data_IF_894410421073
#
_entry.id   IF_894410421073
#
_cell.length_a   1.000
_cell.length_b   1.000
_cell.length_c   1.000
_cell.angle_alpha   90.00
_cell.angle_beta   90.00
_cell.angle_gamma   90.00
#
_symmetry.space_group_name_H-M   'P 1'
#
loop_
_entity.id
_entity.type
_entity.pdbx_description
1 polymer ?
#
# COMPACT_ATOMS: atom_id res chain seq x y z
N UNK A 1 19.53 -15.15 21.78
CA UNK A 1 18.10 -14.86 21.48
C UNK A 1 17.42 -16.04 21.50
N UNK A 2 16.30 -15.87 22.15
CA UNK A 2 14.82 -16.80 21.90
C UNK A 2 14.40 -16.47 21.05
N UNK A 3 14.69 -16.89 19.65
CA UNK A 3 13.70 -16.87 18.72
C UNK A 3 11.79 -17.60 18.67
N UNK A 4 12.27 -18.39 19.82
CA UNK A 4 10.30 -18.96 20.10
C UNK A 4 9.53 -17.44 20.62
N UNK A 5 10.15 -16.38 20.98
CA UNK A 5 9.21 -15.11 21.48
C UNK A 5 8.94 -14.67 19.70
N UNK A 6 9.70 -14.89 18.71
CA UNK A 6 9.04 -14.23 17.37
C UNK A 6 7.80 -15.12 16.75
N UNK A 7 7.69 -16.35 17.01
CA UNK A 7 6.77 -17.40 16.54
C UNK A 7 5.15 -16.32 16.86
N UNK A 8 4.50 -17.16 15.93
CA UNK A 8 2.92 -16.57 16.32
C UNK A 8 2.67 -17.91 17.62
N UNK A 9 1.97 -16.94 18.81
CA UNK A 9 1.36 -18.33 19.56
C UNK A 9 0.16 -18.28 19.59
N UNK A 10 -1.02 -19.64 20.01
CA UNK A 10 -2.10 -19.78 19.97
C UNK A 10 -3.25 -18.54 20.30
N UNK A 11 -2.57 -18.48 21.49
CA UNK A 11 -3.07 -17.04 22.14
C UNK A 11 -3.11 -15.89 21.39
N UNK A 12 -2.74 -15.88 20.39
CA UNK A 12 -2.88 -14.29 19.53
C UNK A 12 -4.25 -14.42 18.58
N UNK A 13 -4.59 -15.94 18.55
CA UNK A 13 -5.82 -15.87 17.64
C UNK A 13 -7.29 -16.44 18.55
N UNK A 14 -8.17 -15.72 18.50
CA UNK A 14 -9.25 -14.76 19.24
C UNK A 14 -10.48 -15.59 18.50
N UNK A 15 -10.62 -16.72 18.21
CA UNK A 15 -11.94 -16.92 17.36
C UNK A 15 -13.21 -16.58 17.58
N UNK A 16 -13.41 -15.86 19.72
CA UNK A 16 -15.01 -15.50 20.06
C UNK A 16 -15.23 -14.09 18.82
N UNK A 17 -13.84 -13.59 18.40
CA UNK A 17 -13.81 -11.57 17.85
C UNK A 17 -14.22 -11.95 16.10
N UNK A 18 -13.82 -13.53 15.58
CA UNK A 18 -14.32 -13.86 14.03
C UNK A 18 -15.21 -12.99 13.56
N UNK A 19 -16.48 -12.82 13.89
CA UNK A 19 -17.73 -11.32 13.18
C UNK A 19 -17.05 -10.15 13.34
N UNK A 20 -16.79 -9.70 14.34
CA UNK A 20 -15.98 -8.57 14.16
C UNK A 20 -14.65 -8.08 13.50
N UNK A 21 -13.91 -9.04 13.41
CA UNK A 21 -12.64 -9.40 12.67
C UNK A 21 -12.92 -9.13 11.13
N UNK A 22 -13.72 -10.38 10.89
CA UNK A 22 -14.22 -10.33 9.34
C UNK A 22 -15.17 -9.11 8.81
N UNK A 23 -15.58 -7.99 9.88
CA UNK A 23 -16.26 -7.21 9.03
C UNK A 23 -14.94 -6.23 8.90
N UNK A 24 -14.14 -6.04 9.77
CA UNK A 24 -13.24 -4.96 9.99
C UNK A 24 -11.99 -5.20 8.65
N UNK A 25 -11.92 -6.41 8.76
CA UNK A 25 -11.20 -7.01 7.57
C UNK A 25 -11.35 -6.82 6.65
N UNK A 26 -12.97 -6.88 5.98
CA UNK A 26 -13.64 -6.59 4.79
C UNK A 26 -13.33 -5.01 4.59
N UNK A 27 -13.85 -4.29 5.72
CA UNK A 27 -13.94 -3.00 5.23
C UNK A 27 -12.29 -2.02 5.12
N UNK A 28 -11.12 -3.08 6.03
CA UNK A 28 -10.05 -2.39 5.32
C UNK A 28 -9.44 -2.90 4.02
N UNK A 29 -10.15 -4.18 3.19
CA UNK A 29 -9.98 -4.41 2.29
C UNK A 29 -10.25 -3.41 1.13
N UNK A 30 -11.53 -2.95 0.84
CA UNK A 30 -12.58 -2.44 0.25
C UNK A 30 -11.81 -1.11 0.47
N UNK A 31 -11.06 -0.36 1.37
CA UNK A 31 -10.22 0.95 1.33
C UNK A 31 -8.51 0.48 0.89
N UNK A 32 -8.26 -0.84 1.19
CA UNK A 32 -6.56 -1.22 0.63
C UNK A 32 -6.71 -1.55 -0.61
N UNK A 33 -7.91 -1.94 -1.86
CA UNK A 33 -7.87 -1.88 -3.19
C UNK A 33 -7.38 -0.48 -3.98
N UNK A 34 -8.02 0.28 -3.85
CA UNK A 34 -8.01 1.91 -4.42
C UNK A 34 -6.51 2.16 -4.62
N UNK A 35 -5.90 1.60 -3.09
CA UNK A 35 -4.66 2.37 -2.58
C UNK A 35 -3.38 1.47 -3.57
N UNK A 36 -3.68 0.08 -3.30
CA UNK A 36 -2.64 -0.90 -3.63
C UNK A 36 -2.63 -0.72 -5.38
N UNK A 37 -3.81 -0.64 -5.80
CA UNK A 37 -4.02 -0.67 -7.42
C UNK A 37 -2.98 0.73 -7.47
N UNK A 38 -3.36 1.62 -6.86
CA UNK A 38 -2.88 3.10 -7.07
C UNK A 38 -1.14 3.15 -6.94
N UNK A 39 -0.62 3.20 -5.90
CA UNK A 39 0.71 2.90 -5.81
C UNK A 39 1.13 2.16 -6.62
N UNK A 40 0.94 0.99 -6.82
CA UNK A 40 2.02 -0.10 -8.08
C UNK A 40 1.70 0.82 -9.33
N UNK A 41 0.09 1.19 -9.79
CA UNK A 41 0.44 1.95 -11.06
C UNK A 41 1.71 3.24 -11.32
N UNK A 42 1.08 3.70 -10.32
CA UNK A 42 2.32 5.00 -9.84
C UNK A 42 3.55 4.87 -9.94
N UNK A 43 3.84 3.12 -9.40
CA UNK A 43 5.93 2.83 -9.28
C UNK A 43 6.12 2.25 -10.93
N UNK A 44 5.01 2.21 -11.58
CA UNK A 44 5.07 1.76 -13.05
C UNK A 44 5.02 0.09 -13.27
N UNK A 45 4.69 -0.61 -12.03
CA UNK A 45 4.85 -2.24 -12.08
C UNK A 45 3.22 -3.14 -12.45
N UNK A 46 2.75 -2.32 -12.84
CA UNK A 46 1.04 -2.56 -12.88
C UNK A 46 0.29 -2.97 -11.76
N UNK A 47 -1.18 -2.40 -11.73
CA UNK A 47 -2.19 -2.64 -10.82
C UNK A 47 -1.81 -4.41 -9.55
N UNK A 48 -1.50 -5.28 -10.48
CA UNK A 48 -1.67 -6.90 -10.09
C UNK A 48 -0.62 -7.09 -9.27
N UNK A 49 0.86 -6.29 -9.59
CA UNK A 49 1.63 -6.38 -8.53
C UNK A 49 1.60 -5.95 -7.19
N UNK A 50 0.72 -4.46 -7.02
CA UNK A 50 -0.24 -3.87 -6.03
C UNK A 50 -1.00 -5.02 -5.11
N UNK A 51 -2.21 -5.59 -5.89
CA UNK A 51 -3.00 -6.36 -5.20
C UNK A 51 -2.30 -7.74 -4.55
N UNK A 52 -1.10 -8.18 -5.41
CA UNK A 52 -0.53 -9.32 -5.00
C UNK A 52 0.27 -9.08 -3.68
N UNK A 53 0.79 -8.29 -3.62
CA UNK A 53 1.61 -7.33 -2.52
C UNK A 53 0.83 -7.07 -1.44
N UNK A 54 -0.50 -6.89 -1.42
CA UNK A 54 -1.41 -6.37 -0.04
C UNK A 54 -1.82 -7.20 -0.06
N UNK A 55 -2.23 -8.40 -0.81
CA UNK A 55 -2.98 -10.10 0.06
C UNK A 55 -1.66 -10.77 0.76
N UNK A 56 -0.49 -10.91 -0.02
CA UNK A 56 0.32 -11.72 0.49
C UNK A 56 1.63 -10.87 1.72
N UNK A 57 1.55 -9.63 1.92
CA UNK A 57 1.82 -9.03 3.13
C UNK A 57 0.92 -8.77 4.12
N UNK A 58 -0.72 -8.70 3.71
CA UNK A 58 -1.45 -8.51 4.56
C UNK A 58 -1.39 -9.97 5.67
N UNK A 59 -1.73 -11.01 5.27
CA UNK A 59 -1.79 -12.58 5.54
C UNK A 59 -0.63 -12.81 6.03
N UNK A 60 0.97 -12.92 5.51
CA UNK A 60 2.29 -12.98 6.51
C UNK A 60 2.65 -11.97 7.67
N UNK A 61 2.62 -10.29 7.05
CA UNK A 61 2.51 -10.08 8.34
C UNK A 61 1.57 -9.76 9.51
N UNK A 62 0.38 -10.13 8.98
CA UNK A 62 -0.51 -10.58 10.23
C UNK A 62 -0.34 -11.50 10.92
N UNK A 63 0.42 -12.52 10.27
CA UNK A 63 0.31 -14.06 10.95
C UNK A 63 1.92 -13.78 12.05
N UNK A 64 2.42 -13.24 11.67
CA UNK A 64 3.85 -13.49 11.93
C UNK A 64 4.40 -12.09 12.94
N UNK A 65 3.56 -10.89 12.86
CA UNK A 65 3.71 -9.70 13.15
C UNK A 65 3.54 -9.44 14.59
N UNK A 66 3.47 -8.55 15.45
CA UNK A 66 3.85 -8.30 17.21
C UNK A 66 3.02 -7.29 17.33
N UNK A 67 1.85 -6.75 16.12
CA UNK A 67 0.60 -6.11 16.28
C UNK A 67 -0.48 -6.89 15.97
N UNK A 68 -1.15 -6.78 16.82
CA UNK A 68 -2.95 -7.21 16.54
C UNK A 68 -3.79 -6.30 15.42
N UNK A 69 -3.32 -5.03 15.12
CA UNK A 69 -4.20 -4.59 14.37
C UNK A 69 -3.45 -3.53 13.21
N UNK A 70 -1.82 -3.96 13.12
CA UNK A 70 -1.37 -4.00 11.88
C UNK A 70 -1.68 -4.09 10.48
N UNK A 71 -1.85 -3.51 10.15
CA UNK A 71 -2.75 -3.69 8.24
C UNK A 71 -1.64 -3.41 7.03
N UNK A 72 -0.56 -4.51 6.40
CA UNK A 72 0.33 -4.48 5.70
C UNK A 72 -0.02 -4.85 4.36
N UNK A 73 0.75 -3.97 3.68
CA UNK A 73 0.66 -3.69 1.56
C UNK A 73 1.72 -3.03 1.05
N UNK A 74 1.47 -2.02 -0.21
CA UNK A 74 2.27 -1.64 -0.74
C UNK A 74 1.86 0.06 0.07
N UNK A 75 2.71 0.92 0.62
CA UNK A 75 2.57 1.99 0.35
C UNK A 75 3.17 2.98 -0.47
N UNK A 76 2.66 4.51 -0.09
CA UNK A 76 3.35 5.58 -1.38
C UNK A 76 4.85 5.79 -0.56
N UNK A 77 4.90 5.71 0.70
CA UNK A 77 6.33 6.24 1.19
C UNK A 77 7.27 4.76 0.01
N UNK A 78 7.12 3.67 0.47
CA UNK A 78 7.78 2.48 -0.80
C UNK A 78 8.04 3.41 -2.27
N UNK A 79 6.09 3.73 -2.54
CA UNK A 79 6.40 3.96 -3.91
C UNK A 79 7.48 5.03 -4.13
N UNK A 80 7.58 6.03 -3.59
CA UNK A 80 8.89 7.27 -3.72
C UNK A 80 10.09 6.60 -3.65
N UNK A 81 10.40 5.54 -3.33
CA UNK A 81 11.91 4.82 -3.40
C UNK A 81 11.79 3.93 -4.63
N UNK A 82 10.92 3.57 -4.68
CA UNK A 82 10.82 2.27 -5.73
C UNK A 82 10.90 2.68 -7.35
N UNK A 83 9.87 3.70 -7.33
CA UNK A 83 9.87 4.75 -8.62
C UNK A 83 11.12 4.89 -9.26
N UNK A 84 12.41 5.47 -9.29
CA UNK A 84 13.86 5.61 -9.55
C UNK A 84 14.49 4.43 -9.73
N UNK A 85 14.35 2.69 -9.10
CA UNK A 85 14.77 1.71 -9.36
C UNK A 85 14.14 0.97 -10.59
N UNK A 86 12.80 1.44 -10.98
CA UNK A 86 11.90 0.99 -11.61
C UNK A 86 12.30 1.35 -12.98
N UNK A 87 12.60 2.95 -13.03
CA UNK A 87 13.01 3.15 -14.32
C UNK A 87 14.20 3.04 -14.60
N UNK A 88 15.46 2.80 -13.67
CA UNK A 88 16.45 2.21 -14.14
C UNK A 88 17.20 0.97 -14.57
N UNK A 89 16.12 -0.21 -13.92
CA UNK A 89 16.53 -1.33 -13.37
C UNK A 89 15.31 -2.33 -14.21
N UNK A 90 14.25 -2.05 -14.69
CA UNK A 90 13.22 -2.31 -14.71
C UNK A 90 11.81 -2.70 -12.92
N UNK A 91 11.00 -3.08 -13.44
CA UNK A 91 9.83 -3.94 -12.65
C UNK A 91 10.54 -4.83 -11.67
N UNK A 92 11.28 -5.88 -12.79
CA UNK A 92 11.68 -7.21 -12.32
C UNK A 92 12.84 -6.87 -11.24
N UNK A 93 13.38 -6.18 -11.01
CA UNK A 93 14.44 -5.94 -9.66
C UNK A 93 13.63 -5.91 -8.13
N UNK A 94 12.16 -5.49 -8.36
CA UNK A 94 11.61 -5.20 -6.91
C UNK A 94 11.57 -6.23 -6.13
N UNK A 95 10.99 -7.73 -7.07
CA UNK A 95 11.08 -9.18 -6.17
C UNK A 95 12.22 -9.08 -5.67
N UNK A 96 13.04 -8.74 -6.06
CA UNK A 96 14.29 -9.27 -5.52
C UNK A 96 14.95 -8.24 -4.32
N UNK A 97 14.67 -7.06 -4.49
CA UNK A 97 14.61 -6.11 -3.38
C UNK A 97 13.82 -6.08 -2.27
N UNK A 98 12.97 -7.03 -2.50
CA UNK A 98 11.74 -7.15 -1.21
C UNK A 98 12.49 -8.41 -0.74
N UNK A 99 13.00 -9.12 -1.16
CA UNK A 99 13.26 -10.82 -0.64
C UNK A 99 14.71 -9.58 0.02
N UNK A 100 16.18 -9.40 -0.16
CA UNK A 100 17.22 -8.95 0.58
C UNK A 100 16.28 -7.43 1.50
N UNK A 101 15.68 -6.90 1.39
CA UNK A 101 14.87 -5.95 2.46
C UNK A 101 14.51 -6.73 3.04
N UNK A 102 13.53 -7.74 3.36
CA UNK A 102 12.77 -8.89 3.96
C UNK A 102 13.89 -9.90 4.65
N UNK A 103 15.18 -10.12 4.33
CA UNK A 103 16.30 -10.80 4.93
C UNK A 103 16.88 -9.54 6.26
N UNK A 104 16.69 -8.47 5.77
CA UNK A 104 17.62 -7.56 6.48
C UNK A 104 16.67 -7.16 7.81
N UNK A 105 15.44 -6.81 7.40
CA UNK A 105 14.05 -6.88 8.77
C UNK A 105 14.11 -7.88 9.55
N UNK A 106 13.93 -8.86 8.90
CA UNK A 106 14.50 -9.91 9.66
C UNK A 106 15.73 -10.15 11.12
N UNK A 107 16.57 -9.81 10.15
CA UNK A 107 18.14 -9.78 10.79
C UNK A 107 17.97 -8.08 11.82
N UNK A 108 17.03 -7.58 11.37
CA UNK A 108 17.33 -6.04 12.43
C UNK A 108 16.08 -6.65 13.58
N UNK A 109 15.40 -7.34 13.61
CA UNK A 109 14.21 -8.26 14.56
C UNK A 109 15.31 -9.29 15.36
N UNK A 110 16.12 -9.83 14.98
CA UNK A 110 16.84 -10.78 15.57
C UNK A 110 17.51 -9.53 16.35
N UNK A 111 18.55 -9.02 16.10
CA UNK A 111 19.24 -7.89 16.43
C UNK A 111 18.63 -7.56 17.73
N UNK A 112 17.28 -7.24 17.57
CA UNK A 112 16.39 -6.17 19.09
C UNK A 112 16.40 -4.93 18.61
N UNK A 113 16.77 -4.24 17.26
CA UNK A 113 16.11 -3.22 16.96
C UNK A 113 14.65 -2.59 17.21
N UNK A 114 14.14 -3.23 16.84
CA UNK A 114 12.69 -2.64 17.01
C UNK A 114 12.73 -1.85 17.74
N UNK A 115 13.11 -2.22 19.33
CA UNK A 115 12.58 -1.09 20.39
C UNK A 115 12.99 0.26 20.06
N UNK A 116 14.37 0.33 19.49
CA UNK A 116 15.12 1.81 19.13
C UNK A 116 13.82 2.77 18.66
N UNK A 117 12.97 2.36 17.96
CA UNK A 117 11.71 3.31 16.38
C UNK A 117 11.57 4.34 18.04
N UNK A 118 10.94 3.53 19.11
CA UNK A 118 10.59 4.58 20.25
C UNK A 118 11.55 5.72 20.35
N UNK A 119 12.98 5.98 20.11
CA UNK A 119 13.89 6.90 20.46
C UNK A 119 13.53 8.19 19.39
N UNK A 120 12.65 7.87 17.93
CA UNK A 120 12.49 8.89 16.97
C UNK A 120 11.48 9.71 17.13
N UNK A 121 12.18 11.42 17.20
CA UNK A 121 11.00 12.47 17.81
C UNK A 121 10.04 12.32 16.65
N UNK A 122 8.94 13.05 17.73
CA UNK A 122 7.59 13.35 16.60
C UNK A 122 8.10 14.23 15.85
N UNK A 123 8.74 15.33 15.70
CA UNK A 123 9.08 16.23 14.69
C UNK A 123 9.71 15.35 13.26
N UNK A 124 10.51 14.45 13.41
CA UNK A 124 11.41 13.61 12.41
C UNK A 124 10.18 12.85 11.69
N UNK A 125 8.86 11.97 12.34
CA UNK A 125 7.60 11.49 12.00
C UNK A 125 7.33 12.40 11.24
N UNK A 126 6.68 13.44 11.85
CA UNK A 126 5.79 14.43 11.12
C UNK A 126 6.36 14.81 9.71
N UNK A 127 7.43 15.47 9.68
CA UNK A 127 8.24 16.11 8.79
C UNK A 127 8.62 15.16 8.03
N UNK A 128 8.97 13.59 7.99
CA UNK A 128 8.74 13.03 7.56
C UNK A 128 7.31 12.12 6.30
N UNK A 129 6.38 12.08 7.25
CA UNK A 129 5.34 12.10 6.52
C UNK A 129 4.65 12.85 5.57
N UNK A 130 4.79 14.39 6.05
CA UNK A 130 4.01 15.50 5.26
C UNK A 130 5.32 15.57 3.95
N UNK A 131 7.11 14.93 3.87
CA UNK A 131 7.77 14.99 2.74
C UNK A 131 6.95 14.01 1.79
N UNK A 132 6.66 12.59 2.14
CA UNK A 132 6.23 11.45 1.31
C UNK A 132 4.79 11.88 1.11
N UNK A 133 3.88 13.00 1.41
CA UNK A 133 2.70 13.33 1.44
C UNK A 133 2.61 14.14 -0.29
N UNK A 134 3.26 15.73 0.13
CA UNK A 134 3.83 16.20 -1.01
C UNK A 134 4.11 15.15 -2.42
N UNK A 135 5.11 14.58 -2.26
CA UNK A 135 5.77 13.29 -3.10
C UNK A 135 5.10 12.74 -3.88
N UNK A 136 3.99 11.92 -2.82
CA UNK A 136 2.66 11.31 -3.56
C UNK A 136 1.48 12.08 -4.41
N UNK A 137 1.76 13.55 -3.74
CA UNK A 137 0.88 14.14 -4.17
C UNK A 137 0.50 14.53 -5.86
N UNK A 138 2.30 14.69 -5.85
CA UNK A 138 3.16 15.23 -7.48
C UNK A 138 3.31 13.73 -8.06
N UNK A 139 3.17 12.50 -7.38
CA UNK A 139 3.25 11.25 -8.47
C UNK A 139 1.57 11.28 -8.96
N UNK A 140 0.92 11.98 -8.60
CA UNK A 140 -0.14 11.20 -8.90
C UNK A 140 -1.10 12.62 -10.14
N UNK A 141 -0.26 13.60 -10.48
CA UNK A 141 -0.27 14.65 -11.63
C UNK A 141 -0.48 13.42 -12.96
N UNK A 142 0.34 12.92 -13.07
CA UNK A 142 -0.08 11.88 -14.66
C UNK A 142 -1.47 11.10 -14.91
N UNK A 143 -1.72 10.54 -13.77
CA UNK A 143 -2.74 9.79 -13.97
C UNK A 143 -4.30 10.99 -13.71
N UNK A 144 -3.85 11.64 -12.69
CA UNK A 144 -4.61 12.96 -12.78
C UNK A 144 -5.12 13.90 -14.39
N UNK A 145 -4.32 14.26 -14.79
CA UNK A 145 -4.03 15.09 -15.86
C UNK A 145 -3.89 13.89 -17.42
N UNK A 146 -4.16 12.97 -17.02
CA UNK A 146 -4.21 11.85 -18.44
C UNK A 146 -2.75 12.04 -19.27
N UNK A 147 -2.26 12.36 -18.74
CA UNK A 147 -0.93 12.36 -19.45
C UNK A 147 0.55 11.51 -18.65
N UNK A 148 0.46 10.82 -19.68
CA UNK A 148 1.91 9.89 -19.53
C UNK A 148 3.40 10.48 -19.96
N UNK A 149 4.15 11.11 -19.19
CA UNK A 149 5.38 11.48 -19.77
C UNK A 149 6.18 11.03 -19.50
N UNK A 150 7.34 11.14 -20.42
CA UNK A 150 8.76 9.87 -20.35
C UNK A 150 9.37 9.51 -18.66
N UNK A 151 9.65 8.52 -18.45
CA UNK A 151 10.09 8.05 -17.00
C UNK A 151 11.60 9.19 -17.21
N UNK A 152 11.47 9.59 -15.55
CA UNK A 152 12.62 10.12 -14.96
C UNK A 152 12.74 9.99 -13.74
N UNK A 153 13.93 9.97 -13.40
CA UNK A 153 14.53 10.01 -11.48
C UNK A 153 13.54 10.77 -10.86
N UNK A 154 13.48 11.99 -11.08
CA UNK A 154 12.98 12.93 -10.08
C UNK A 154 11.59 12.93 -10.35
N UNK A 155 10.47 12.81 -9.56
CA UNK A 155 9.35 13.27 -9.25
C UNK A 155 8.92 14.62 -9.68
N UNK A 156 9.71 15.43 -9.47
CA UNK A 156 9.79 17.28 -9.85
C UNK A 156 9.72 17.02 -10.97
N UNK A 157 10.67 16.27 -11.76
CA UNK A 157 10.92 15.97 -13.53
C UNK A 157 9.56 15.58 -14.21
N UNK A 158 9.17 14.50 -13.46
CA UNK A 158 7.96 14.33 -13.53
C UNK A 158 6.80 14.73 -13.94
N UNK A 159 6.41 15.55 -12.52
CA UNK A 159 5.49 16.42 -12.56
C UNK A 159 5.35 17.60 -13.47
N UNK A 160 6.59 18.25 -13.60
CA UNK A 160 6.62 19.66 -14.68
C UNK A 160 6.55 18.88 -15.73
N UNK A 161 7.04 18.04 -16.51
CA UNK A 161 7.04 16.78 -18.04
C UNK A 161 4.85 17.19 -18.10
N UNK A 162 5.01 16.14 -17.36
CA UNK A 162 3.21 16.82 -16.83
C UNK A 162 2.08 17.31 -17.33
N UNK A 163 2.49 18.59 -16.60
CA UNK A 163 1.97 19.75 -16.77
C UNK A 163 2.06 20.28 -18.08
N UNK A 164 3.44 20.62 -18.34
CA UNK A 164 3.75 21.24 -19.83
C UNK A 164 3.00 20.52 -20.57
N UNK A 165 3.08 18.78 -20.57
CA UNK A 165 2.27 17.92 -21.86
C UNK A 165 0.67 18.45 -21.79
N UNK A 166 0.46 18.49 -20.60
CA UNK A 166 -0.87 18.35 -20.66
C UNK A 166 -1.56 20.17 -21.40
N UNK A 167 -0.47 20.84 -21.03
CA UNK A 167 -1.18 22.26 -21.44
C UNK A 167 -1.11 22.45 -22.87
N UNK A 168 -0.13 21.64 -23.55
CA UNK A 168 0.13 21.16 -24.91
C UNK A 168 -1.09 20.41 -25.47
N UNK A 169 -1.91 19.11 -24.53
CA UNK A 169 -2.82 18.79 -25.00
C UNK A 169 -3.50 18.21 -24.06
N UNK A 170 -4.64 19.09 -24.05
CA UNK A 170 -5.52 19.22 -22.42
C UNK A 170 -6.36 17.64 -22.77
N UNK A 171 -6.13 16.38 -21.51
CA UNK A 171 -7.19 15.46 -21.53
C UNK A 171 -8.06 16.06 -20.52
N UNK A 172 -9.01 16.97 -20.41
CA UNK A 172 -10.22 17.75 -19.80
C UNK A 172 -11.09 16.21 -19.52
N UNK A 173 -11.17 14.52 -19.54
CA UNK A 173 -11.66 14.26 -19.63
C UNK A 173 -11.35 13.54 -18.14
N UNK A 174 -9.78 13.06 -17.99
CA UNK A 174 -9.14 12.64 -17.29
C UNK A 174 -9.48 13.80 -15.76
N UNK A 175 -9.45 15.02 -15.84
CA UNK A 175 -9.31 16.12 -14.95
C UNK A 175 -10.89 15.47 -14.16
N UNK A 176 -11.74 15.65 -15.20
CA UNK A 176 -13.07 16.06 -14.80
C UNK A 176 -13.48 14.63 -13.96
N UNK A 177 -12.81 13.50 -14.58
CA UNK A 177 -13.59 12.05 -13.68
C UNK A 177 -12.41 12.21 -12.09
N UNK A 178 -11.05 12.47 -12.15
CA UNK A 178 -10.44 13.00 -11.23
C UNK A 178 -10.94 14.13 -10.03
N UNK A 179 -11.39 14.99 -10.59
CA UNK A 179 -11.93 15.67 -9.26
C UNK A 179 -13.48 15.66 -9.03
N UNK A 180 -14.38 14.89 -9.74
CA UNK A 180 -15.35 14.30 -9.37
C UNK A 180 -15.70 13.18 -8.50
N UNK A 181 -14.12 12.26 -8.53
CA UNK A 181 -13.82 11.27 -7.66
C UNK A 181 -13.22 11.85 -6.00
N UNK A 182 -12.40 13.19 -6.37
CA UNK A 182 -11.88 13.87 -5.02
C UNK A 182 -13.24 14.29 -4.40
N UNK A 183 -14.45 14.85 -5.19
CA UNK A 183 -15.04 15.51 -4.53
C UNK A 183 -15.89 14.63 -3.77
N UNK A 184 -16.74 13.86 -4.32
CA UNK A 184 -16.93 12.58 -3.98
C UNK A 184 -16.71 12.34 -2.64
N UNK A 185 -15.25 12.10 -2.60
CA UNK A 185 -14.45 11.80 -1.44
C UNK A 185 -14.52 12.29 -0.57
N UNK A 186 -14.23 13.74 -0.79
CA UNK A 186 -14.50 15.07 0.12
C UNK A 186 -15.85 15.16 1.11
N UNK A 187 -16.72 15.42 0.02
CA UNK A 187 -18.00 15.68 0.78
C UNK A 187 -18.54 14.30 1.60
N UNK A 188 -18.42 13.06 1.03
CA UNK A 188 -18.62 11.94 1.47
C UNK A 188 -18.12 11.50 3.20
N UNK A 189 -16.47 12.27 3.37
CA UNK A 189 -16.20 11.68 4.45
C UNK A 189 -16.91 12.81 5.36
N UNK A 190 -17.33 14.20 5.08
CA UNK A 190 -18.06 15.09 5.88
C UNK A 190 -19.55 14.56 6.76
N UNK A 191 -20.17 13.46 5.83
CA UNK A 191 -21.32 13.43 6.29
C UNK A 191 -21.42 12.28 7.64
N UNK A 192 -21.91 12.65 8.33
CA UNK A 192 -21.68 12.02 9.77
C UNK A 192 -22.40 10.24 9.94
N UNK A 193 -23.35 10.71 9.06
CA UNK A 193 -24.61 9.67 9.29
C UNK A 193 -24.06 8.41 8.01
N UNK A 194 -23.29 8.81 7.15
CA UNK A 194 -22.52 8.01 6.18
C UNK A 194 -20.74 7.18 6.42
N UNK A 195 -20.38 7.62 7.25
CA UNK A 195 -18.86 7.21 8.28
C UNK A 195 -18.67 5.75 8.27
N UNK A 196 -20.03 4.81 7.94
CA UNK A 196 -19.69 3.07 8.21
C UNK A 196 -18.93 3.18 6.85
N UNK A 197 -19.13 3.67 5.88
CA UNK A 197 -18.95 3.51 4.46
C UNK A 197 -17.89 4.10 4.14
N UNK A 198 -16.68 3.70 3.68
CA UNK A 198 -15.71 4.51 3.91
C UNK A 198 -15.68 4.90 2.33
N UNK A 199 -15.42 6.37 2.11
CA UNK A 199 -15.50 7.28 1.28
C UNK A 199 -14.32 7.13 0.00
N UNK A 200 -13.03 6.04 0.30
CA UNK A 200 -12.51 5.71 -0.93
C UNK A 200 -13.21 4.58 -1.96
N UNK A 201 -14.59 4.16 -1.27
CA UNK A 201 -15.01 3.08 -2.20
C UNK A 201 -16.21 3.89 -2.69
N UNK A 202 -17.11 4.43 -1.69
CA UNK A 202 -17.81 5.19 -2.84
C UNK A 202 -17.70 6.27 -3.93
N UNK A 203 -16.08 6.91 -3.62
CA UNK A 203 -15.56 7.61 -5.15
C UNK A 203 -15.02 6.58 -6.08
N UNK A 204 -14.55 5.45 -5.47
CA UNK A 204 -14.16 4.53 -6.46
C UNK A 204 -15.26 4.07 -7.18
N UNK A 205 -16.41 3.64 -6.98
CA UNK A 205 -17.37 3.51 -7.63
C UNK A 205 -18.45 4.57 -8.02
N UNK A 206 -18.29 5.56 -7.99
CA UNK A 206 -18.89 6.79 -8.22
C UNK A 206 -17.90 7.08 -9.98
N UNK A 207 -16.84 7.36 -9.19
CA UNK A 207 -16.11 8.12 -10.57
C UNK A 207 -16.03 6.61 -11.37
N UNK A 208 -16.28 5.41 -11.51
CA UNK A 208 -15.92 4.42 -12.24
C UNK A 208 -17.12 4.26 -13.21
N UNK A 209 -18.08 4.51 -12.17
CA UNK A 209 -19.65 4.47 -12.76
C UNK A 209 -19.94 5.77 -13.91
N UNK A 210 -19.72 6.59 -13.36
CA UNK A 210 -19.47 7.92 -14.26
C UNK A 210 -18.36 7.66 -15.56
N UNK A 211 -18.04 7.14 -15.65
CA UNK A 211 -16.31 6.88 -16.60
C UNK A 211 -17.17 5.99 -17.89
N UNK A 212 -18.50 5.43 -17.06
CA UNK A 212 -19.08 4.54 -17.84
C UNK A 212 -20.14 5.06 -18.99
N UNK A 213 -19.97 6.35 -18.76
CA UNK A 213 -20.99 7.50 -19.60
C UNK A 213 -20.01 7.81 -21.03
N UNK A 214 -20.54 7.58 -22.21
CA UNK A 214 -20.36 7.92 -23.66
C UNK A 214 -19.01 8.83 -23.61
N UNK A 215 -19.23 9.38 -23.03
CA UNK A 215 -18.17 10.66 -22.90
C UNK A 215 -16.89 10.72 -22.39
N UNK A 216 -16.99 9.54 -21.69
CA UNK A 216 -15.44 9.05 -21.18
C UNK A 216 -15.05 8.07 -21.90
N UNK A 217 -15.74 7.61 -22.85
CA UNK A 217 -14.96 6.15 -23.91
C UNK A 217 -13.39 6.17 -24.10
N UNK A 218 -12.47 7.54 -24.20
CA UNK A 218 -10.66 7.28 -24.32
C UNK A 218 -10.29 7.44 -23.06
N UNK A 219 -10.54 7.16 -21.65
CA UNK A 219 -10.02 6.99 -20.34
C UNK A 219 -9.03 6.20 -20.26
N UNK A 220 -7.85 6.14 -20.09
CA UNK A 220 -7.01 5.14 -19.72
C UNK A 220 -7.82 4.19 -18.01
N UNK A 221 -7.34 3.21 -18.35
CA UNK A 221 -8.01 1.97 -17.54
C UNK A 221 -7.17 1.19 -17.03
N UNK A 222 -7.66 0.32 -15.97
CA UNK A 222 -6.07 -0.19 -15.29
C UNK A 222 -6.38 -1.81 -15.91
N UNK A 223 -5.09 -1.85 -16.48
CA UNK A 223 -5.11 -3.17 -17.21
C UNK A 223 -4.13 -4.43 -16.40
N UNK A 224 -4.10 -5.20 -17.25
CA UNK A 224 -3.21 -6.37 -16.65
C UNK A 224 -3.20 -6.89 -15.25
N UNK A 225 -4.70 -7.00 -14.80
CA UNK A 225 -5.32 -7.73 -13.26
C UNK A 225 -5.23 -9.19 -13.80
N UNK A 226 -4.64 -10.50 -13.19
CA UNK A 226 -4.31 -11.46 -13.74
C UNK A 226 -5.96 -12.52 -13.38
N UNK A 227 -6.00 -13.40 -13.58
CA UNK A 227 -7.34 -14.01 -13.63
C UNK A 227 -7.16 -15.07 -12.86
N UNK A 228 -6.49 -15.04 -11.77
CA UNK A 228 -6.17 -16.45 -10.81
C UNK A 228 -5.38 -15.81 -9.32
N UNK A 229 -4.97 -16.91 -9.04
CA UNK A 229 -4.27 -16.94 -7.60
C UNK A 229 -2.84 -16.91 -7.65
N UNK A 230 -1.99 -15.95 -7.27
CA UNK A 230 -0.64 -15.55 -7.91
C UNK A 230 -0.28 -16.87 -7.27
N UNK A 231 0.96 -17.24 -7.73
CA UNK A 231 1.84 -18.36 -8.08
C UNK A 231 3.14 -17.21 -7.31
N UNK A 232 3.80 -18.44 -6.82
CA UNK A 232 5.20 -18.01 -6.65
C UNK A 232 6.29 -18.28 -7.54
N UNK A 233 6.99 -17.33 -7.32
CA UNK A 233 7.81 -17.33 -8.93
C UNK A 233 9.74 -17.16 -8.32
N UNK A 234 10.53 -17.68 -8.37
CA UNK A 234 11.88 -17.13 -7.97
C UNK A 234 12.43 -16.57 -9.41
N UNK A 235 12.48 -15.04 -8.52
CA UNK A 235 13.53 -14.07 -9.19
C UNK A 235 14.58 -14.22 -9.44
N UNK A 236 14.80 -14.42 -11.41
CA UNK A 236 15.94 -14.65 -11.64
C UNK A 236 17.07 -13.84 -11.30
N UNK A 237 18.15 -14.08 -10.56
CA UNK A 237 19.62 -13.28 -10.16
C UNK A 237 20.10 -12.99 -11.27
N UNK A 238 20.12 -11.97 -11.85
CA UNK A 238 21.54 -11.70 -12.64
C UNK A 238 22.30 -10.94 -12.05
N UNK A 239 23.91 -11.65 -12.28
CA UNK A 239 24.58 -11.16 -10.84
C UNK A 239 24.92 -9.64 -10.96
N UNK A 240 24.89 -9.03 -12.33
CA UNK A 240 25.30 -7.85 -12.60
C UNK A 240 24.55 -6.65 -12.06
N UNK A 241 24.40 -6.66 -10.53
CA UNK A 241 23.75 -5.55 -9.97
C UNK A 241 23.60 -5.30 -8.28
N UNK A 242 24.11 -6.79 -7.55
CA UNK A 242 23.70 -7.29 -6.55
C UNK A 242 23.98 -6.32 -5.75
N UNK A 243 25.56 -5.23 -5.69
CA UNK A 243 25.29 -4.53 -4.80
C UNK A 243 24.87 -2.96 -4.34
N UNK A 244 24.10 -2.78 -5.91
CA UNK A 244 23.15 -1.79 -5.72
C UNK A 244 21.82 -1.85 -5.43
N UNK A 245 21.38 -3.60 -5.86
CA UNK A 245 19.94 -4.01 -5.00
C UNK A 245 20.16 -4.16 -3.95
N UNK A 246 21.43 -4.16 -3.13
CA UNK A 246 21.65 -4.39 -1.73
C UNK A 246 21.65 -3.07 -1.08
N UNK A 247 22.18 -1.80 -1.77
CA UNK A 247 21.88 -0.44 -0.95
C UNK A 247 20.18 0.13 -0.87
N UNK A 248 19.83 -0.29 -2.50
CA UNK A 248 18.64 -0.13 -2.51
C UNK A 248 17.54 -0.60 -1.23
N UNK A 249 17.50 -2.36 -1.07
CA UNK A 249 17.28 -2.82 0.25
C UNK A 249 17.49 -2.22 1.08
N UNK A 250 18.29 -1.92 1.80
CA UNK A 250 18.69 -1.28 3.01
C UNK A 250 18.12 -0.17 3.06
N UNK A 251 18.04 0.61 2.29
CA UNK A 251 16.62 1.76 2.16
C UNK A 251 15.82 1.38 2.50
N UNK A 252 15.23 0.73 1.82
CA UNK A 252 13.36 0.22 1.93
C UNK A 252 13.33 -0.67 3.33
N UNK A 253 14.24 -1.75 3.55
CA UNK A 253 14.40 -1.79 5.38
C UNK A 253 14.46 -1.12 6.31
N UNK A 254 15.35 -0.05 6.45
CA UNK A 254 14.94 1.46 7.02
C UNK A 254 13.84 2.05 7.05
N UNK A 255 13.38 2.03 5.88
CA UNK A 255 11.69 2.71 5.44
C UNK A 255 10.92 1.85 6.24
N UNK A 256 10.59 0.74 5.82
CA UNK A 256 9.93 -0.41 6.43
C UNK A 256 9.75 -0.60 7.88
N UNK A 257 10.70 -0.64 8.46
CA UNK A 257 11.19 -0.66 9.82
C UNK A 257 10.04 0.45 10.67
N UNK A 258 10.64 1.58 9.89
CA UNK A 258 10.25 2.72 10.44
C UNK A 258 9.17 3.38 10.49
N UNK A 259 8.18 2.63 9.33
CA UNK A 259 6.73 3.36 8.96
C UNK A 259 6.07 1.91 9.57
N UNK A 260 6.19 0.51 9.80
CA UNK A 260 5.62 -0.43 10.05
C UNK A 260 5.49 0.00 11.81
N UNK A 261 6.82 0.57 12.37
CA UNK A 261 6.80 0.63 14.10
C UNK A 261 5.90 1.35 13.91
N UNK A 262 5.66 2.68 13.73
CA UNK A 262 4.97 4.09 13.58
C UNK A 262 3.73 3.72 14.05
N UNK A 263 3.57 3.05 12.42
CA UNK A 263 2.33 2.14 12.59
C UNK A 263 1.34 1.67 13.65
N UNK A 264 1.93 0.47 14.14
CA UNK A 264 2.06 -0.12 15.17
C UNK A 264 1.57 0.84 16.63
N UNK A 265 2.62 1.72 16.56
CA UNK A 265 2.58 2.83 17.66
C UNK A 265 1.52 3.53 17.69
N UNK A 266 0.70 4.06 16.67
CA UNK A 266 -0.49 4.93 16.62
C UNK A 266 -1.25 4.03 16.85
N UNK A 267 -1.64 2.83 16.66
CA UNK A 267 -2.52 1.51 16.63
C UNK A 267 -2.75 1.24 18.39
N UNK A 268 -1.51 1.16 18.78
CA UNK A 268 -1.42 1.42 20.26
C UNK A 268 -2.04 2.51 21.13
N UNK A 269 -1.88 3.66 20.00
CA UNK A 269 -2.71 4.94 20.89
C UNK A 269 -4.24 4.79 20.72
N UNK A 270 -4.76 4.19 19.64
CA UNK A 270 -6.20 4.15 19.73
C UNK A 270 -6.79 2.63 20.17
N UNK A 271 -5.95 2.04 21.19
CA UNK A 271 -6.45 0.53 21.79
C UNK A 271 -5.79 0.51 23.23
N UNK A 272 -7.22 0.43 24.33
CA UNK A 272 -6.55 0.41 25.71
C UNK A 272 -5.67 -0.89 26.10
N UNK A 273 -5.57 -1.78 25.49
CA UNK A 273 -5.28 -3.16 26.33
C UNK A 273 -3.77 -3.49 25.65
N UNK A 274 -3.78 -3.28 24.40
CA UNK A 274 -2.44 -4.12 24.00
C UNK A 274 -1.34 -3.31 23.11
N UNK A 275 -0.32 -3.60 23.65
CA UNK A 275 0.95 -2.85 22.80
C UNK A 275 1.29 -4.08 22.20
N UNK A 276 2.49 -3.77 20.76
CA UNK A 276 3.15 -4.39 19.86
C UNK A 276 4.28 -4.68 20.69
N UNK A 277 4.55 -5.96 19.95
CA UNK A 277 6.29 -6.29 20.15
C UNK A 277 6.98 -6.01 19.14
N UNK A 278 7.47 -4.95 18.71
CA UNK A 278 8.44 -4.15 18.16
C UNK A 278 9.21 -5.10 17.51
N UNK A 279 9.97 -6.00 18.10
CA UNK A 279 10.87 -7.04 17.17
C UNK A 279 10.51 -7.83 16.77
N UNK A 280 8.95 -8.40 17.00
CA UNK A 280 8.03 -9.10 16.63
C UNK A 280 7.58 -8.52 15.38
N UNK A 281 6.95 -7.25 15.47
CA UNK A 281 6.61 -6.63 14.03
C UNK A 281 7.30 -6.62 13.29
N UNK A 282 8.98 -6.25 13.36
CA UNK A 282 10.28 -6.56 12.22
C UNK A 282 10.17 -7.79 11.43
N UNK A 283 9.93 -8.48 12.36
CA UNK A 283 9.82 -9.93 12.00
C UNK A 283 9.13 -10.32 11.04
N UNK A 284 7.66 -10.15 11.26
CA UNK A 284 6.71 -10.66 10.24
C UNK A 284 6.76 -9.30 9.25
N UNK A 285 6.66 -8.51 9.58
CA UNK A 285 7.23 -7.60 7.97
C UNK A 285 8.47 -8.02 6.66
N UNK A 286 9.46 -8.44 7.79
CA UNK A 286 10.60 -8.96 6.83
C UNK A 286 10.46 -10.62 6.10
N UNK A 287 9.34 -11.34 7.14
CA UNK A 287 8.68 -12.28 6.07
C UNK A 287 7.80 -12.19 5.20
N UNK A 288 7.03 -11.26 5.64
CA UNK A 288 5.81 -10.45 4.51
C UNK A 288 6.66 -10.57 3.52
N UNK A 289 7.91 -9.45 3.50
CA UNK A 289 8.76 -8.58 2.32
C UNK A 289 9.44 -9.99 1.64
N UNK A 290 10.10 -10.92 2.12
CA UNK A 290 10.63 -12.38 1.31
C UNK A 290 9.03 -13.40 0.82
N UNK A 291 8.33 -13.51 1.71
CA UNK A 291 7.06 -14.24 0.97
C UNK A 291 6.48 -13.11 -0.54
N UNK A 292 6.41 -11.35 -0.70
CA UNK A 292 5.97 -10.92 -0.99
C UNK A 292 6.92 -11.08 -2.42
N UNK A 293 7.91 -10.70 -2.32
CA UNK A 293 9.10 -11.22 -3.72
C UNK A 293 9.28 -12.87 -3.87
N UNK A 294 8.54 -13.70 -3.71
CA UNK A 294 8.69 -14.57 -4.18
C UNK A 294 7.50 -15.07 -4.88
N UNK A 295 6.26 -13.79 -4.67
CA UNK A 295 4.99 -13.67 -5.44
C UNK A 295 4.99 -12.94 -6.67
N UNK A 296 6.35 -12.30 -7.02
CA UNK A 296 6.40 -11.19 -7.82
C UNK A 296 5.93 -10.02 -7.92
N UNK A 297 5.46 -9.86 -6.06
CA UNK A 297 5.19 -7.99 -5.42
C UNK A 297 6.39 -7.31 -5.62
N UNK A 298 5.64 -6.18 -5.02
CA UNK A 298 6.86 -5.17 -4.64
C UNK A 298 7.12 -4.95 -3.07
N UNK A 299 8.14 -4.55 -2.55
CA UNK A 299 8.50 -3.95 -0.91
C UNK A 299 7.05 -3.36 -0.28
N UNK A 300 6.66 -3.84 0.96
CA UNK A 300 5.52 -3.85 1.41
C UNK A 300 5.97 -3.32 2.98
N UNK A 301 5.15 -2.33 3.60
CA UNK A 301 5.21 -2.28 5.08
C UNK A 301 3.80 -1.93 5.75
N UNK A 302 3.55 -1.69 6.58
CA UNK A 302 2.48 -2.19 7.89
C UNK A 302 2.15 -0.19 7.06
N UNK A 303 0.52 0.02 6.69
CA UNK A 303 0.41 1.08 6.54
C UNK A 303 -0.72 1.83 7.54
N UNK A 304 0.09 2.79 8.02
CA UNK A 304 -0.79 3.93 8.90
C UNK A 304 -2.51 4.36 8.69
N UNK A 305 -2.68 4.43 7.71
CA UNK A 305 -4.25 4.86 7.42
C UNK A 305 -4.73 3.46 7.61
N UNK A 306 -4.32 2.62 6.56
CA UNK A 306 -4.94 1.33 6.36
C UNK A 306 -5.20 0.57 8.17
N UNK A 307 -4.15 0.75 8.95
CA UNK A 307 -4.03 0.35 10.57
C UNK A 307 -5.33 1.54 11.37
N UNK A 308 -5.40 2.32 10.80
CA UNK A 308 -6.47 3.19 11.67
C UNK A 308 -7.64 2.91 11.68
N UNK A 309 -8.01 2.62 10.42
CA UNK A 309 -9.03 1.90 9.64
C UNK A 309 -9.13 0.74 10.45
N UNK A 310 -8.23 -0.27 10.50
CA UNK A 310 -9.08 -1.68 10.90
C UNK A 310 -9.52 -1.26 12.35
N UNK A 311 -8.45 -0.32 13.57
CA UNK A 311 -8.73 -0.63 14.41
C UNK A 311 -10.29 0.23 15.04
N UNK A 312 -10.01 1.63 14.14
CA UNK A 312 -11.87 1.88 13.94
C UNK A 312 -13.00 1.06 13.40
N UNK A 313 -12.98 0.41 12.61
CA UNK A 313 -13.88 -0.45 12.31
C UNK A 313 -14.00 -1.60 12.85
N UNK A 314 -13.47 -1.79 14.51
CA UNK A 314 -13.71 -2.87 15.41
C UNK A 314 -13.04 -3.90 15.02
N UNK A 315 -11.77 -4.09 14.52
CA UNK A 315 -11.14 -5.28 15.13
C UNK A 315 -10.71 -5.23 15.95
N UNK A 316 -10.13 -6.88 16.41
CA UNK A 316 -10.37 -6.97 17.93
C UNK A 316 -8.55 -8.10 18.34
N UNK A 317 -8.53 -8.62 16.86
CA UNK A 317 -7.40 -9.83 17.04
C UNK A 317 -6.76 -9.19 15.40
N UNK A 318 -5.66 -9.88 14.99
CA UNK A 318 -4.59 -10.04 14.11
C UNK A 318 -5.96 -10.61 12.53
N UNK A 319 -6.62 -10.81 13.48
CA UNK A 319 -7.28 -12.25 12.17
C UNK A 319 -8.00 -10.98 11.46
N UNK A 320 -8.06 -9.75 11.64
CA UNK A 320 -8.89 -8.59 10.94
C UNK A 320 -7.85 -8.31 9.67
N UNK A 321 -6.86 -8.59 9.94
CA UNK A 321 -5.73 -8.04 8.93
C UNK A 321 -5.42 -9.46 7.85
N UNK A 322 -5.89 -10.52 8.96
CA UNK A 322 -5.47 -11.83 7.75
C UNK A 322 -6.86 -11.78 6.67
N UNK A 323 -8.41 -11.38 7.22
CA UNK A 323 -9.54 -11.08 6.52
C UNK A 323 -9.17 -10.45 5.76
N UNK A 324 -8.63 -8.88 6.03
CA UNK A 324 -8.26 -8.36 4.77
C UNK A 324 -7.74 -8.78 3.50
N UNK A 325 -6.40 -9.81 3.75
CA UNK A 325 -5.96 -10.28 2.88
C UNK A 325 -7.21 -10.98 2.08
N UNK A 326 -7.61 -11.87 2.68
CA UNK A 326 -8.31 -13.50 2.03
C UNK A 326 -9.45 -12.23 1.35
N UNK A 327 -9.93 -11.30 1.60
CA UNK A 327 -11.04 -10.54 0.69
C UNK A 327 -10.47 -10.02 -0.31
N UNK A 328 -9.40 -9.56 -0.47
CA UNK A 328 -8.90 -9.19 -1.29
C UNK A 328 -8.54 -10.05 -2.36
N UNK A 329 -8.43 -11.62 -1.73
CA UNK A 329 -7.62 -12.57 -3.22
C UNK A 329 -9.38 -13.11 -3.54
N UNK A 330 -9.84 -12.71 -2.78
CA UNK A 330 -11.64 -12.69 -3.06
C UNK A 330 -11.83 -11.46 -4.47
N UNK A 331 -11.41 -10.54 -4.11
CA UNK A 331 -11.93 -10.03 -5.17
C UNK A 331 -11.03 -9.76 -6.23
N UNK A 332 -9.77 -10.29 -6.36
CA UNK A 332 -9.07 -10.76 -7.37
C UNK A 332 -9.78 -11.89 -8.23
N UNK A 333 -10.41 -12.80 -7.69
CA UNK A 333 -10.47 -13.98 -8.19
C UNK A 333 -11.70 -14.03 -8.46
N UNK A 334 -12.87 -12.81 -8.10
CA UNK A 334 -14.26 -12.73 -8.72
C UNK A 334 -14.67 -11.71 -9.38
N UNK A 335 -14.15 -10.17 -9.12
CA UNK A 335 -13.93 -9.30 -9.41
C UNK A 335 -12.83 -8.48 -10.39
N UNK A 336 -12.02 -9.06 -11.01
CA UNK A 336 -10.92 -8.71 -11.61
C UNK A 336 -11.52 -7.92 -12.54
N UNK A 337 -12.82 -8.54 -13.44
CA UNK A 337 -13.27 -7.76 -14.87
C UNK A 337 -13.88 -6.81 -14.69
N UNK A 338 -13.89 -6.35 -13.30
CA UNK A 338 -14.92 -5.16 -13.21
C UNK A 338 -13.56 -4.06 -12.70
N UNK A 339 -12.34 -4.82 -11.79
CA UNK A 339 -11.60 -3.53 -11.69
C UNK A 339 -10.63 -3.40 -12.98
N UNK A 340 -10.67 -3.55 -14.25
CA UNK A 340 -10.28 -3.19 -15.06
C UNK A 340 -10.97 -2.53 -15.79
N UNK A 341 -12.04 -2.17 -15.04
CA UNK A 341 -13.38 -0.78 -16.19
C UNK A 341 -12.86 0.45 -14.99
N UNK A 342 -11.83 0.47 -14.23
CA UNK A 342 -11.53 1.45 -12.99
C UNK A 342 -10.55 2.46 -13.61
N UNK A 343 -11.15 3.89 -14.32
CA UNK A 343 -10.29 4.40 -14.70
C UNK A 343 -8.63 5.09 -13.61
N UNK A 344 -7.68 5.08 -14.60
CA UNK A 344 -6.97 5.61 -13.85
C UNK A 344 -6.73 7.05 -12.93
N UNK A 345 -7.87 8.00 -13.48
CA UNK A 345 -7.62 8.89 -13.05
C UNK A 345 -8.60 9.02 -11.66
N UNK A 346 -9.29 7.82 -11.58
CA UNK A 346 -9.73 7.64 -9.88
C UNK A 346 -9.27 7.59 -8.95
N UNK A 347 -8.30 6.36 -9.30
CA UNK A 347 -7.35 6.20 -8.45
C UNK A 347 -6.20 7.56 -8.20
N UNK A 348 -5.76 7.90 -9.37
CA UNK A 348 -4.96 9.55 -8.83
C UNK A 348 -5.86 10.13 -8.24
N UNK A 349 -7.09 10.68 -8.35
CA UNK A 349 -7.76 11.46 -7.53
C UNK A 349 -8.44 10.92 -6.17
N UNK A 350 -8.18 9.83 -5.79
CA UNK A 350 -8.34 9.37 -4.62
C UNK A 350 -7.22 9.15 -3.62
N UNK A 351 -5.73 8.50 -4.59
CA UNK A 351 -4.54 9.02 -3.75
C UNK A 351 -3.92 10.65 -3.73
N UNK A 352 -4.72 11.35 -4.61
CA UNK A 352 -4.06 12.75 -3.98
C UNK A 352 -5.20 13.52 -2.98
N UNK A 353 -6.47 13.27 -2.68
CA UNK A 353 -7.11 13.42 -1.30
C UNK A 353 -6.23 12.48 -0.32
N UNK A 354 -6.07 11.25 -0.69
CA UNK A 354 -5.35 10.82 0.77
C UNK A 354 -3.79 11.46 0.93
N UNK A 355 -3.20 11.88 0.06
CA UNK A 355 -1.86 12.60 0.32
C UNK A 355 -2.40 14.14 0.90
N UNK A 356 -3.31 14.89 0.58
CA UNK A 356 -3.61 15.77 1.27
C UNK A 356 -4.17 15.98 2.99
N UNK A 357 -4.74 14.74 3.24
CA UNK A 357 -4.85 14.00 4.69
C UNK A 357 -3.75 13.56 5.56
N UNK A 358 -2.64 13.23 4.77
CA UNK A 358 -1.49 13.06 5.79
C UNK A 358 -1.09 14.15 6.13
#
# INVERSE_FOLDING_TARGET
>A
MNFARLLPRSSDYRFEFLRADLVSGATVAVVALPLALGFAVSTGVGAAVGVTTAIVAGIVAALFGGSNFQVSGPTGAMTVVLIPIVAQRGPEALPLVAIVAGLLLVAMASAGLGRYVGFVPWPVITGFTNGIAVIIFLQQLPLVLGFTPEPAESTLVVATRTVRGFLESPAAQAVVIAAITAAVMIVWSRVRRLRTIPASMIALLAGTGVSLLGWFDGIARVTGIPRGVPMPDLPLLSVGGVVDIARVAVVIAILAALESLLSAVVADGQTIEERHDPDRELFGQGLANVAVGFFGGMPATGALARTAVNVRSGAKTRLASVFHGVVLLAILLFLAPLATRIPLAVLGGILMVVAYRM
#
